data_IF_967227008030
#
_entry.id   IF_967227008030
#
_cell.length_a   1.000
_cell.length_b   1.000
_cell.length_c   1.000
_cell.angle_alpha   90.00
_cell.angle_beta   90.00
_cell.angle_gamma   90.00
#
_symmetry.space_group_name_H-M   'P 1'
#
loop_
_entity.id
_entity.type
_entity.pdbx_description
1 polymer ?
#
# COMPACT_ATOMS: atom_id res chain seq x y z
N UNK A 1 25.73 5.61 -12.47
CA UNK A 1 25.35 7.14 -12.74
C UNK A 1 24.25 7.46 -13.84
N UNK A 2 23.61 7.97 -13.68
CA UNK A 2 22.34 8.61 -14.69
C UNK A 2 23.16 9.41 -14.57
N UNK A 3 23.80 10.00 -16.23
CA UNK A 3 24.50 11.56 -16.11
C UNK A 3 23.43 12.55 -15.99
N UNK A 4 23.33 13.71 -16.01
CA UNK A 4 22.40 14.70 -16.36
C UNK A 4 21.56 14.56 -17.96
N UNK A 5 20.67 14.15 -18.27
CA UNK A 5 20.66 13.82 -19.11
C UNK A 5 19.25 15.10 -19.17
N UNK A 6 19.44 16.03 -19.87
CA UNK A 6 18.29 17.35 -20.36
C UNK A 6 17.59 17.14 -20.95
N UNK A 7 16.65 15.99 -21.06
CA UNK A 7 15.57 15.18 -21.59
C UNK A 7 14.45 16.29 -21.82
N UNK A 8 14.51 17.41 -21.63
CA UNK A 8 13.65 18.78 -21.61
C UNK A 8 13.36 19.43 -22.41
N UNK A 9 14.83 19.53 -23.08
CA UNK A 9 14.89 20.21 -24.70
C UNK A 9 14.82 19.27 -25.35
N UNK A 10 14.60 17.75 -25.22
CA UNK A 10 14.60 17.58 -26.54
C UNK A 10 13.49 17.84 -28.00
N UNK A 11 13.88 18.64 -29.05
CA UNK A 11 13.22 19.02 -29.73
C UNK A 11 13.01 17.62 -30.98
N UNK A 12 11.62 17.07 -30.83
CA UNK A 12 11.10 16.36 -31.82
C UNK A 12 9.70 16.44 -32.39
N UNK A 13 9.88 16.67 -33.52
CA UNK A 13 8.73 16.68 -34.40
C UNK A 13 8.05 15.54 -35.53
N UNK A 14 6.90 15.20 -35.85
CA UNK A 14 6.91 14.06 -36.62
C UNK A 14 5.23 12.86 -35.94
N UNK A 15 5.57 11.96 -37.01
CA UNK A 15 4.98 10.98 -36.70
C UNK A 15 5.71 9.32 -36.87
N UNK A 16 5.45 8.41 -36.21
CA UNK A 16 6.36 7.61 -36.20
C UNK A 16 4.97 6.40 -36.06
N UNK A 17 4.86 6.06 -37.04
CA UNK A 17 3.51 4.38 -36.86
C UNK A 17 4.31 3.55 -36.82
N UNK A 18 4.82 2.47 -35.86
CA UNK A 18 5.10 0.93 -36.19
C UNK A 18 4.32 0.26 -36.01
N UNK A 19 3.85 -0.62 -36.77
CA UNK A 19 2.94 -1.21 -37.23
C UNK A 19 3.86 -2.84 -36.84
N UNK A 20 3.18 -3.99 -36.15
CA UNK A 20 3.51 -5.44 -35.75
C UNK A 20 5.13 -5.42 -35.47
N UNK A 21 5.83 -4.23 -34.78
CA UNK A 21 6.85 -3.99 -34.56
C UNK A 21 7.74 -5.06 -33.33
N UNK A 22 8.74 -5.51 -33.30
CA UNK A 22 9.27 -6.70 -31.95
C UNK A 22 11.27 -5.48 -32.24
N UNK A 23 11.03 -5.04 -30.88
CA UNK A 23 12.53 -4.72 -30.13
C UNK A 23 12.98 -5.27 -29.42
N UNK A 24 14.00 -6.11 -30.06
CA UNK A 24 14.59 -7.02 -29.23
C UNK A 24 16.04 -6.55 -28.48
N UNK A 25 16.25 -6.54 -27.38
CA UNK A 25 17.91 -6.83 -27.45
C UNK A 25 18.41 -8.35 -26.66
N UNK A 26 18.92 -9.03 -27.14
CA UNK A 26 19.14 -10.41 -26.69
C UNK A 26 20.18 -10.22 -25.91
N UNK A 27 21.25 -9.23 -25.90
CA UNK A 27 22.13 -8.83 -24.59
C UNK A 27 21.32 -8.63 -23.36
N UNK A 28 20.55 -8.35 -23.55
CA UNK A 28 19.50 -7.74 -22.04
C UNK A 28 18.09 -9.09 -21.65
N UNK A 29 18.20 -10.05 -22.86
CA UNK A 29 17.17 -10.77 -22.74
C UNK A 29 15.84 -9.39 -23.21
N UNK A 30 15.46 -8.47 -24.04
CA UNK A 30 14.67 -7.81 -24.00
C UNK A 30 14.16 -8.11 -25.43
N UNK A 31 12.59 -8.18 -24.69
CA UNK A 31 11.78 -8.44 -25.96
C UNK A 31 10.21 -7.26 -25.84
N UNK A 32 10.11 -6.66 -27.23
CA UNK A 32 8.73 -5.57 -26.96
C UNK A 32 8.02 -5.94 -28.14
N UNK A 33 6.97 -6.43 -27.98
CA UNK A 33 6.13 -6.71 -29.11
C UNK A 33 4.93 -5.69 -28.87
N UNK A 34 4.74 -5.05 -30.08
CA UNK A 34 3.58 -3.80 -30.19
C UNK A 34 3.15 -3.26 -31.67
N UNK A 35 2.11 -2.39 -31.91
CA UNK A 35 1.89 -1.69 -32.76
C UNK A 35 1.60 -0.43 -31.52
N UNK A 36 2.81 0.67 -32.41
CA UNK A 36 2.84 1.54 -31.18
C UNK A 36 2.54 3.09 -32.53
N UNK A 37 1.92 4.10 -32.49
CA UNK A 37 1.68 5.42 -32.95
C UNK A 37 2.75 6.64 -31.84
N UNK A 38 3.71 7.04 -32.35
CA UNK A 38 4.08 8.00 -31.76
C UNK A 38 3.85 9.21 -32.41
N UNK A 39 3.41 10.30 -31.56
CA UNK A 39 3.34 11.58 -32.22
C UNK A 39 4.08 13.12 -31.62
N UNK A 40 4.76 13.42 -32.26
CA UNK A 40 5.29 14.69 -31.91
C UNK A 40 5.17 15.61 -32.34
N UNK A 41 4.76 16.52 -31.83
CA UNK A 41 3.86 18.13 -31.82
C UNK A 41 4.48 19.79 -31.90
N UNK A 42 5.46 19.39 -31.57
CA UNK A 42 6.56 20.79 -31.09
C UNK A 42 7.90 20.46 -31.39
N UNK A 43 8.40 21.29 -31.74
CA UNK A 43 9.93 21.44 -31.89
C UNK A 43 10.60 22.56 -30.82
N UNK A 44 9.26 22.81 -30.25
CA UNK A 44 10.28 23.48 -28.62
C UNK A 44 10.51 23.08 -27.39
N UNK A 45 9.71 22.26 -27.39
CA UNK A 45 9.42 20.95 -26.56
C UNK A 45 9.09 19.73 -26.77
N UNK A 46 9.23 18.39 -25.59
CA UNK A 46 9.18 17.32 -25.83
C UNK A 46 7.09 17.05 -25.89
N UNK A 47 6.51 17.00 -26.59
CA UNK A 47 5.01 16.59 -26.62
C UNK A 47 4.50 15.58 -27.81
N UNK A 48 4.61 14.04 -26.78
CA UNK A 48 4.62 13.17 -27.35
C UNK A 48 3.20 12.09 -26.79
N UNK A 49 2.73 11.76 -28.02
CA UNK A 49 1.57 10.61 -27.86
C UNK A 49 1.48 9.60 -28.40
N UNK A 50 1.74 8.61 -27.27
CA UNK A 50 1.89 6.96 -27.65
C UNK A 50 0.55 6.32 -27.55
N UNK A 51 0.10 5.23 -28.56
CA UNK A 51 -0.55 4.55 -28.22
C UNK A 51 -0.36 3.36 -28.98
N UNK A 52 -0.71 2.39 -27.63
CA UNK A 52 0.05 0.96 -27.85
C UNK A 52 -1.39 0.01 -27.69
N UNK A 53 -1.59 -0.91 -29.02
CA UNK A 53 -2.46 -1.65 -28.27
C UNK A 53 -2.49 -3.12 -28.28
N UNK A 54 -1.15 -3.68 -27.89
CA UNK A 54 -0.45 -4.62 -27.04
C UNK A 54 1.27 -4.27 -27.09
N UNK A 55 1.61 -4.39 -25.58
CA UNK A 55 2.92 -4.12 -24.91
C UNK A 55 3.17 -5.69 -24.38
N UNK A 56 3.67 -6.52 -24.96
CA UNK A 56 4.78 -7.52 -24.16
C UNK A 56 5.90 -7.35 -23.87
N UNK A 57 5.66 -6.91 -22.81
CA UNK A 57 7.38 -6.77 -22.76
C UNK A 57 8.41 -7.60 -21.89
N UNK A 58 9.36 -8.55 -22.10
CA UNK A 58 10.37 -9.40 -21.12
C UNK A 58 11.22 -8.95 -21.14
N UNK A 59 11.61 -9.07 -20.08
CA UNK A 59 13.12 -8.62 -19.66
C UNK A 59 13.64 -10.07 -18.02
N UNK A 60 14.69 -9.63 -18.27
CA UNK A 60 15.55 -10.51 -17.09
C UNK A 60 14.75 -10.05 -15.61
N UNK A 61 14.40 -9.05 -15.55
CA UNK A 61 14.13 -8.14 -14.04
C UNK A 61 12.24 -8.09 -13.93
N UNK A 62 11.95 -8.20 -15.33
CA UNK A 62 10.58 -7.14 -15.66
C UNK A 62 9.84 -8.45 -16.48
N UNK A 63 8.43 -8.36 -16.49
CA UNK A 63 7.72 -8.97 -17.75
C UNK A 63 6.28 -7.92 -17.00
N UNK A 64 5.65 -7.56 -18.11
CA UNK A 64 4.81 -6.95 -18.81
C UNK A 64 3.82 -7.26 -19.36
N UNK A 65 2.63 -7.63 -19.51
CA UNK A 65 1.68 -7.67 -20.58
C UNK A 65 0.36 -6.30 -20.28
N UNK A 66 0.40 -5.37 -21.22
CA UNK A 66 -0.94 -4.79 -21.11
C UNK A 66 -1.36 -4.34 -22.50
N UNK A 67 -2.93 -4.65 -22.50
CA UNK A 67 -3.69 -4.85 -23.56
C UNK A 67 -3.84 -3.22 -24.07
N UNK A 68 -3.77 -2.67 -23.75
CA UNK A 68 -3.71 -1.08 -24.09
C UNK A 68 -3.00 0.05 -23.71
N UNK A 69 -2.11 0.57 -23.82
CA UNK A 69 -1.37 1.75 -23.14
C UNK A 69 -1.72 2.87 -24.13
N UNK A 70 -2.13 4.23 -23.09
CA UNK A 70 -2.17 5.25 -23.62
C UNK A 70 -1.82 6.24 -22.79
N UNK A 71 -0.24 7.09 -23.57
CA UNK A 71 0.33 8.15 -22.75
C UNK A 71 0.66 9.04 -23.38
N UNK A 72 0.01 10.27 -23.28
CA UNK A 72 0.25 11.74 -23.67
C UNK A 72 1.57 12.21 -22.45
N UNK A 73 2.78 12.43 -23.29
CA UNK A 73 3.80 12.86 -22.33
C UNK A 73 3.88 14.45 -22.77
N UNK A 74 4.29 15.74 -21.87
CA UNK A 74 4.67 16.76 -22.59
C UNK A 74 5.54 17.01 -21.42
N UNK A 75 6.72 18.51 -22.01
CA UNK A 75 7.80 19.08 -21.16
C UNK A 75 7.37 20.59 -21.47
N UNK A 76 8.16 21.07 -20.58
CA UNK A 76 7.79 22.56 -20.46
C UNK A 76 9.44 23.08 -21.19
N UNK A 77 9.95 24.27 -22.01
CA UNK A 77 10.79 24.84 -22.28
C UNK A 77 11.20 25.47 -21.06
N UNK A 78 12.36 24.88 -20.37
CA UNK A 78 12.85 26.18 -19.25
C UNK A 78 13.99 27.11 -19.93
N UNK A 79 13.47 28.33 -19.72
CA UNK A 79 13.93 29.35 -20.19
C UNK A 79 15.40 29.30 -18.89
N UNK A 80 15.53 29.15 -17.99
CA UNK A 80 16.60 29.05 -17.01
C UNK A 80 17.31 27.88 -17.09
N UNK A 81 18.51 27.62 -17.29
CA UNK A 81 19.28 26.30 -17.07
C UNK A 81 19.51 25.77 -15.87
N UNK A 82 19.15 26.65 -14.89
CA UNK A 82 19.30 26.16 -13.50
C UNK A 82 17.96 25.21 -12.85
N UNK A 83 16.87 25.67 -13.57
CA UNK A 83 15.08 25.26 -13.33
C UNK A 83 15.34 23.63 -13.69
N UNK A 84 14.47 22.79 -12.79
CA UNK A 84 13.73 21.60 -13.09
C UNK A 84 12.88 21.68 -14.63
N UNK A 85 12.86 20.95 -15.41
CA UNK A 85 12.11 20.85 -16.58
C UNK A 85 11.21 20.10 -16.40
N UNK A 86 9.75 20.90 -16.04
CA UNK A 86 8.66 19.89 -15.61
C UNK A 86 8.08 19.36 -17.33
N UNK A 87 7.87 17.70 -16.34
CA UNK A 87 7.30 16.76 -17.11
C UNK A 87 5.70 16.39 -16.69
N UNK A 88 4.60 16.40 -17.18
CA UNK A 88 3.87 15.80 -17.53
C UNK A 88 3.32 14.58 -18.08
N UNK A 89 2.95 13.07 -17.69
CA UNK A 89 2.74 12.29 -18.27
C UNK A 89 1.08 12.13 -18.16
N UNK A 90 0.26 11.44 -19.19
CA UNK A 90 -1.27 11.12 -18.44
C UNK A 90 -1.06 9.93 -19.48
N UNK A 91 -1.66 8.68 -18.71
CA UNK A 91 -1.73 7.37 -19.09
C UNK A 91 -2.67 6.82 -18.58
N UNK A 92 -3.33 6.15 -19.67
CA UNK A 92 -4.03 5.27 -19.55
C UNK A 92 -4.32 3.39 -19.76
N UNK A 93 -4.33 2.67 -19.25
CA UNK A 93 -3.88 1.57 -18.99
C UNK A 93 -4.94 0.31 -18.68
N UNK A 94 -4.90 -0.23 -19.86
CA UNK A 94 -6.31 -1.60 -19.92
C UNK A 94 -5.07 -2.92 -19.82
N UNK A 95 -6.00 -3.67 -18.64
CA UNK A 95 -5.17 -4.76 -18.46
C UNK A 95 -3.93 -5.17 -18.36
N UNK A 96 -3.07 -4.29 -17.59
CA UNK A 96 -2.40 -4.44 -16.67
C UNK A 96 -1.64 -5.76 -16.49
N UNK A 97 -1.15 -6.05 -16.00
CA UNK A 97 -0.05 -7.10 -15.85
C UNK A 97 1.41 -6.98 -15.93
N UNK A 98 1.79 -7.07 -14.55
CA UNK A 98 3.67 -6.96 -14.54
C UNK A 98 3.88 -7.73 -13.32
N UNK A 99 5.39 -7.69 -13.27
CA UNK A 99 5.67 -8.78 -12.45
C UNK A 99 7.27 -8.58 -12.55
N UNK A 100 8.06 -8.84 -11.71
CA UNK A 100 9.27 -7.51 -10.90
C UNK A 100 9.86 -9.20 -10.35
N UNK A 101 10.89 -10.19 -10.80
CA UNK A 101 11.06 -11.41 -10.56
C UNK A 101 10.16 -12.60 -10.22
N UNK A 102 10.26 -13.59 -9.26
CA UNK A 102 9.27 -14.34 -8.77
C UNK A 102 8.39 -13.73 -7.67
N UNK A 103 8.49 -12.63 -7.07
CA UNK A 103 7.88 -12.69 -5.58
C UNK A 103 7.36 -11.22 -6.01
N UNK A 104 6.75 -10.25 -6.94
CA UNK A 104 6.58 -8.95 -7.35
C UNK A 104 5.53 -9.03 -8.16
N UNK A 105 4.14 -8.94 -7.84
CA UNK A 105 3.53 -9.33 -9.02
C UNK A 105 2.52 -7.83 -9.05
N UNK A 106 1.78 -7.55 -9.96
CA UNK A 106 1.03 -6.22 -10.34
C UNK A 106 0.02 -6.24 -11.36
N UNK A 107 -1.18 -6.50 -10.79
CA UNK A 107 -2.63 -6.29 -11.62
C UNK A 107 -3.32 -4.86 -11.76
N UNK A 108 -3.59 -5.15 -12.75
CA UNK A 108 -4.74 -3.68 -13.09
C UNK A 108 -5.84 -4.03 -14.23
N UNK A 109 -7.17 -3.81 -13.84
CA UNK A 109 -8.23 -4.45 -15.12
C UNK A 109 -8.23 -3.03 -16.44
N UNK A 110 -8.32 -1.68 -15.64
CA UNK A 110 -8.17 -0.39 -15.97
C UNK A 110 -7.35 0.44 -14.91
N UNK A 111 -6.69 1.64 -15.63
CA UNK A 111 -6.17 2.38 -14.89
C UNK A 111 -5.96 3.61 -15.29
N UNK A 112 -6.13 4.85 -14.75
CA UNK A 112 -5.82 6.16 -15.42
C UNK A 112 -4.78 7.21 -14.44
N UNK A 113 -3.65 7.08 -14.89
CA UNK A 113 -2.72 7.47 -14.38
C UNK A 113 -1.94 9.02 -14.77
N UNK A 114 -1.67 9.60 -13.54
CA UNK A 114 -1.26 11.30 -13.99
C UNK A 114 0.42 11.26 -13.21
N UNK A 115 1.30 11.93 -13.72
CA UNK A 115 2.23 12.05 -13.56
C UNK A 115 2.75 13.09 -13.49
N UNK A 116 3.70 14.14 -12.58
CA UNK A 116 4.41 15.19 -12.88
C UNK A 116 5.91 15.26 -12.33
N UNK A 117 6.41 15.87 -12.95
CA UNK A 117 8.04 15.73 -12.49
C UNK A 117 8.51 17.49 -12.66
N UNK A 118 8.68 18.36 -11.54
CA UNK A 118 9.07 19.37 -11.47
C UNK A 118 9.26 20.19 -10.44
N UNK A 119 9.63 21.34 -10.34
CA UNK A 119 10.26 21.88 -8.97
C UNK A 119 9.54 22.26 -7.72
N UNK A 120 9.94 22.02 -6.62
CA UNK A 120 9.29 22.22 -5.43
C UNK A 120 8.52 23.63 -5.31
N UNK A 121 7.81 23.70 -4.94
CA UNK A 121 6.99 25.02 -4.52
C UNK A 121 8.17 26.01 -3.73
N UNK A 122 8.69 25.39 -2.69
CA UNK A 122 9.98 25.61 -1.81
C UNK A 122 11.11 25.99 -2.06
N UNK A 123 11.38 25.11 -2.64
CA UNK A 123 13.37 25.15 -3.32
C UNK A 123 13.25 24.76 -4.82
N UNK A 124 13.30 25.60 -5.70
CA UNK A 124 13.02 25.47 -7.11
C UNK A 124 14.05 24.47 -8.03
N UNK A 125 15.18 24.44 -7.16
CA UNK A 125 16.28 23.86 -7.42
C UNK A 125 16.51 22.18 -7.05
N UNK A 126 15.25 22.06 -6.55
CA UNK A 126 14.91 20.56 -5.97
C UNK A 126 13.58 19.85 -6.81
N UNK A 127 13.62 18.59 -7.11
CA UNK A 127 12.55 18.20 -7.91
C UNK A 127 11.26 17.55 -6.66
N UNK A 128 10.04 17.65 -7.44
CA UNK A 128 8.96 17.10 -6.87
C UNK A 128 8.09 16.17 -8.05
N UNK A 129 7.31 15.07 -7.14
CA UNK A 129 7.09 14.47 -8.24
C UNK A 129 5.44 14.43 -7.84
N UNK A 130 3.96 15.02 -8.69
CA UNK A 130 2.89 14.60 -8.67
C UNK A 130 2.37 13.47 -8.95
N UNK A 131 1.79 12.63 -8.52
CA UNK A 131 1.23 11.76 -8.87
C UNK A 131 -0.26 11.47 -8.71
N UNK A 132 -0.93 10.83 -9.20
CA UNK A 132 -2.83 10.36 -9.32
C UNK A 132 -2.83 9.22 -10.09
N UNK A 133 -3.82 7.96 -9.27
CA UNK A 133 -3.96 7.15 -10.01
C UNK A 133 -5.73 7.02 -9.42
N UNK A 134 -6.18 6.04 -10.53
CA UNK A 134 -8.08 5.75 -10.46
C UNK A 134 -7.62 4.88 -10.79
N UNK A 135 -8.26 3.63 -10.10
CA UNK A 135 -7.99 2.30 -10.83
C UNK A 135 -9.73 1.11 -10.03
N UNK A 136 -10.14 0.93 -11.30
CA UNK A 136 -11.25 0.01 -10.83
C UNK A 136 -11.04 -1.44 -10.26
N UNK A 137 -9.73 -1.76 -10.76
CA UNK A 137 -9.11 -2.81 -9.35
C UNK A 137 -7.34 -2.74 -9.46
N UNK A 138 -7.16 -2.84 -8.72
CA UNK A 138 -5.48 -3.09 -8.28
C UNK A 138 -5.26 -3.93 -7.26
N UNK A 139 -4.44 -4.84 -7.65
CA UNK A 139 -3.88 -6.17 -7.18
C UNK A 139 -2.25 -6.06 -7.56
N UNK A 140 -1.83 -6.30 -5.56
CA UNK A 140 -0.31 -6.23 -5.39
C UNK A 140 -0.08 -7.49 -4.79
N UNK A 141 0.85 -8.14 -5.25
CA UNK A 141 1.57 -9.68 -4.50
C UNK A 141 3.10 -8.78 -3.87
N UNK A 142 4.12 -9.18 -3.46
CA UNK A 142 5.25 -8.81 -2.66
C UNK A 142 5.59 -9.98 -1.16
N UNK A 143 6.85 -10.43 -1.25
CA UNK A 143 7.36 -11.36 -0.92
C UNK A 143 5.90 -12.61 -0.23
N UNK A 144 4.96 -13.05 -0.43
CA UNK A 144 4.34 -13.41 0.30
C UNK A 144 2.80 -12.65 0.78
N UNK A 145 3.03 -11.07 1.17
CA UNK A 145 1.98 -10.33 1.09
C UNK A 145 1.74 -10.21 -0.06
N UNK A 146 -0.31 -10.43 0.26
CA UNK A 146 -1.32 -9.68 -1.28
C UNK A 146 -1.88 -8.68 -0.50
N UNK A 147 -2.00 -7.93 -1.60
CA UNK A 147 -3.43 -6.40 -0.95
C UNK A 147 -4.00 -6.34 -2.56
N UNK A 148 -5.38 -6.13 -2.51
CA UNK A 148 -6.18 -6.27 -3.60
C UNK A 148 -7.16 -4.90 -2.76
N UNK A 149 -7.52 -4.25 -4.15
CA UNK A 149 -8.20 -2.84 -3.85
C UNK A 149 -8.77 -2.83 -5.01
N UNK A 150 -10.42 -2.28 -4.61
CA UNK A 150 -11.45 -1.95 -5.37
C UNK A 150 -11.77 -0.74 -5.96
N UNK A 151 -11.79 0.13 -6.31
CA UNK A 151 -11.92 1.37 -7.09
C UNK A 151 -11.15 2.17 -6.33
N UNK A 152 -10.05 2.06 -6.64
CA UNK A 152 -8.36 2.92 -5.75
C UNK A 152 -8.17 4.27 -6.42
N UNK A 153 -8.25 5.08 -5.35
CA UNK A 153 -8.14 6.60 -5.95
C UNK A 153 -6.50 7.02 -5.38
N UNK A 154 -5.63 7.23 -5.85
CA UNK A 154 -4.19 7.09 -5.16
C UNK A 154 -3.64 9.00 -5.73
N UNK A 155 -4.10 9.71 -4.84
CA UNK A 155 -3.11 11.26 -5.34
C UNK A 155 -2.09 11.69 -3.88
N UNK A 156 -0.75 11.73 -4.77
CA UNK A 156 0.46 11.34 -3.84
C UNK A 156 1.30 13.26 -4.30
N UNK A 157 1.70 13.62 -3.62
CA UNK A 157 3.15 14.29 -3.99
C UNK A 157 4.40 13.83 -2.94
N UNK A 158 5.54 14.16 -3.66
CA UNK A 158 6.73 13.90 -3.14
C UNK A 158 7.72 14.69 -3.16
N UNK A 159 8.03 15.33 -2.28
CA UNK A 159 8.83 16.20 -2.56
C UNK A 159 10.65 15.32 -1.62
N UNK A 160 11.64 15.66 -3.01
CA UNK A 160 12.97 15.20 -2.45
C UNK A 160 13.74 16.19 -1.53
N UNK A 161 13.77 15.41 -0.07
CA UNK A 161 14.70 15.79 0.81
C UNK A 161 16.07 16.21 0.14
N UNK A 162 16.88 15.41 0.21
CA UNK A 162 18.59 14.64 -0.26
C UNK A 162 18.31 13.92 -1.15
N UNK A 163 19.52 13.08 -1.82
CA UNK A 163 19.63 12.40 -2.41
C UNK A 163 18.84 10.91 -2.77
N UNK A 164 18.59 10.40 -1.13
CA UNK A 164 17.63 9.12 -0.97
C UNK A 164 16.61 9.38 -0.54
N UNK A 165 16.48 10.74 -0.25
CA UNK A 165 15.18 10.07 0.59
C UNK A 165 14.40 11.36 0.06
N UNK A 166 12.77 10.61 -0.36
CA UNK A 166 11.88 11.70 -1.08
C UNK A 166 10.86 11.46 0.34
N UNK A 167 10.05 12.96 0.54
CA UNK A 167 8.68 12.98 2.01
C UNK A 167 7.40 12.95 1.18
N UNK A 168 7.14 11.47 0.45
CA UNK A 168 5.74 11.62 0.61
C UNK A 168 3.99 12.20 1.14
N UNK A 169 3.69 12.83 0.80
CA UNK A 169 1.96 14.01 1.19
C UNK A 169 0.67 13.10 0.16
N UNK A 170 -0.16 12.43 0.73
CA UNK A 170 -0.98 12.71 -0.13
C UNK A 170 -2.59 11.54 0.53
N UNK A 171 -3.47 11.34 -0.25
CA UNK A 171 -4.51 10.54 0.26
C UNK A 171 -4.32 9.20 -0.74
N UNK A 172 -4.99 8.17 -0.10
CA UNK A 172 -5.17 6.47 -0.66
C UNK A 172 -6.16 6.32 -0.27
N UNK A 173 -7.43 6.71 -1.22
CA UNK A 173 -8.85 6.04 -1.12
C UNK A 173 -9.23 4.83 -1.93
N UNK A 174 -10.21 3.83 -1.52
CA UNK A 174 -10.69 2.44 -1.85
C UNK A 174 -11.90 2.32 -1.37
N UNK A 175 -12.74 1.75 -2.03
CA UNK A 175 -14.12 0.95 -1.47
C UNK A 175 -13.64 -0.38 -0.95
N UNK A 176 -12.71 -1.27 -1.00
CA UNK A 176 -12.52 -2.27 -0.14
C UNK A 176 -11.48 -2.51 -0.27
N UNK A 177 -10.60 -3.09 0.63
CA UNK A 177 -8.77 -3.10 0.48
C UNK A 177 -9.04 -4.92 0.97
N UNK A 178 -8.32 -5.39 0.49
CA UNK A 178 -7.60 -6.74 1.10
C UNK A 178 -6.61 -7.04 1.34
N UNK A 179 -6.04 -7.01 2.31
CA UNK A 179 -4.53 -7.81 2.83
C UNK A 179 -4.26 -8.81 3.65
N UNK A 180 -3.60 -9.18 2.90
CA UNK A 180 -2.84 -10.79 3.87
C UNK A 180 -1.40 -10.73 3.99
N UNK A 181 -0.83 -11.20 5.22
CA UNK A 181 0.73 -11.20 4.64
C UNK A 181 1.04 -12.83 5.97
N UNK A 182 2.28 -13.12 5.61
CA UNK A 182 2.71 -14.36 6.08
C UNK A 182 2.67 -13.97 7.70
N UNK A 183 2.69 -13.04 8.43
CA UNK A 183 3.09 -12.68 9.27
C UNK A 183 1.32 -12.60 10.45
N UNK A 184 0.45 -12.70 9.83
CA UNK A 184 -0.51 -12.94 10.29
C UNK A 184 -1.70 -14.33 9.38
N UNK A 185 -1.83 -14.79 9.71
CA UNK A 185 -2.72 -15.90 9.11
C UNK A 185 -4.28 -15.76 8.65
N UNK A 186 -4.90 -14.53 9.04
CA UNK A 186 -6.60 -13.95 8.97
C UNK A 186 -5.89 -12.71 7.67
N UNK A 187 -7.01 -12.57 6.70
CA UNK A 187 -7.37 -11.42 6.12
C UNK A 187 -7.60 -10.29 6.91
N UNK A 188 -6.88 -8.72 6.47
CA UNK A 188 -7.45 -8.03 7.06
C UNK A 188 -8.49 -7.43 5.55
N UNK A 189 -9.71 -6.91 6.30
CA UNK A 189 -10.64 -6.21 5.46
C UNK A 189 -11.02 -5.15 5.93
N UNK A 190 -10.79 -3.81 4.84
CA UNK A 190 -11.35 -2.59 4.86
C UNK A 190 -12.77 -2.45 4.26
N UNK A 191 -13.36 -1.35 4.69
CA UNK A 191 -14.06 -0.87 3.56
C UNK A 191 -14.50 0.57 3.78
N UNK A 192 -14.44 0.82 2.42
CA UNK A 192 -15.10 2.37 1.92
C UNK A 192 -14.24 3.66 3.22
N UNK A 193 -12.59 3.37 2.93
CA UNK A 193 -11.78 4.22 3.79
C UNK A 193 -10.87 5.09 2.80
N UNK A 194 -10.66 6.56 3.04
CA UNK A 194 -9.55 6.98 2.59
C UNK A 194 -8.51 7.57 4.14
N UNK A 195 -7.28 7.44 3.56
CA UNK A 195 -5.97 7.04 4.39
C UNK A 195 -5.49 8.50 3.90
N UNK A 196 -4.54 8.84 5.00
CA UNK A 196 -3.92 10.39 4.48
C UNK A 196 -2.82 9.81 5.30
N UNK A 197 -1.23 10.27 3.99
CA UNK A 197 -0.39 9.80 4.19
C UNK A 197 1.02 11.40 4.57
N UNK A 198 1.35 11.36 5.60
CA UNK A 198 1.83 12.46 5.68
C UNK A 198 3.63 12.01 5.91
N UNK A 199 4.68 11.56 5.10
CA UNK A 199 5.76 10.99 5.20
C UNK A 199 5.70 9.56 5.75
N UNK A 200 6.43 9.29 6.95
CA UNK A 200 6.47 7.89 7.60
C UNK A 200 4.78 7.48 8.33
N UNK A 201 3.95 8.98 8.43
CA UNK A 201 2.55 8.94 9.14
C UNK A 201 1.50 8.54 8.24
N UNK A 202 1.19 7.87 8.73
CA UNK A 202 -0.18 7.47 7.94
C UNK A 202 -1.83 7.61 9.06
N UNK A 203 -2.31 8.20 8.90
CA UNK A 203 -3.71 8.57 9.62
C UNK A 203 -4.98 8.03 9.17
N UNK A 204 -5.77 7.18 9.57
CA UNK A 204 -7.00 6.54 9.95
C UNK A 204 -7.54 7.60 10.46
N UNK A 205 -9.53 7.83 9.60
CA UNK A 205 -10.38 8.42 9.64
C UNK A 205 -11.74 7.15 9.74
N UNK A 206 -11.86 7.21 11.05
CA UNK A 206 -13.31 5.96 10.85
C UNK A 206 -13.18 4.62 9.90
N UNK A 207 -11.71 4.23 10.22
CA UNK A 207 -11.85 3.17 9.10
C UNK A 207 -12.70 2.04 9.46
N UNK A 208 -13.33 1.61 8.71
CA UNK A 208 -13.80 0.00 9.25
C UNK A 208 -13.35 -0.92 8.58
N UNK A 209 -13.00 -1.79 9.89
CA UNK A 209 -12.10 -3.00 9.41
C UNK A 209 -12.55 -4.35 10.07
N UNK A 210 -12.51 -5.42 9.13
CA UNK A 210 -12.75 -6.67 10.13
C UNK A 210 -11.53 -7.59 9.72
N UNK A 211 -11.71 -8.54 10.47
CA UNK A 211 -10.51 -9.76 10.79
C UNK A 211 -11.32 -10.73 11.24
N UNK A 212 -11.55 -11.94 10.50
CA UNK A 212 -12.27 -12.88 10.55
C UNK A 212 -13.76 -12.27 11.37
N UNK A 213 -13.89 -13.16 12.35
CA UNK A 213 -15.43 -12.59 13.63
C UNK A 213 -15.24 -11.19 13.99
N UNK A 214 -14.01 -10.74 14.19
CA UNK A 214 -13.79 -9.36 14.77
C UNK A 214 -14.11 -8.13 13.60
N UNK A 215 -15.11 -7.26 13.79
CA UNK A 215 -15.31 -5.91 13.45
C UNK A 215 -14.90 -4.55 14.12
N UNK A 216 -14.62 -3.73 13.47
CA UNK A 216 -13.73 -2.57 14.69
C UNK A 216 -13.85 -1.36 13.43
N UNK A 217 -13.97 -0.10 14.26
CA UNK A 217 -13.67 0.96 13.57
C UNK A 217 -12.50 1.94 14.13
N UNK A 218 -11.43 1.88 13.03
CA UNK A 218 -10.23 2.54 14.42
C UNK A 218 -10.17 4.24 13.54
N UNK A 219 -9.54 4.94 14.40
CA UNK A 219 -9.21 5.94 13.87
C UNK A 219 -8.04 6.64 14.51
N UNK A 220 -6.87 7.17 13.97
CA UNK A 220 -5.70 7.40 14.97
C UNK A 220 -4.67 7.51 13.68
N UNK A 221 -3.60 7.38 14.10
CA UNK A 221 -2.13 7.60 13.60
C UNK A 221 -1.34 6.51 13.81
N UNK A 222 -0.76 5.91 12.48
CA UNK A 222 0.28 4.65 12.47
C UNK A 222 1.45 5.38 11.58
N UNK A 223 2.84 4.96 12.33
CA UNK A 223 4.10 5.51 11.82
C UNK A 223 4.68 4.18 11.18
N UNK A 224 5.71 4.31 9.93
CA UNK A 224 6.64 3.35 9.58
C UNK A 224 5.85 2.10 8.65
N UNK A 225 4.42 1.92 8.37
CA UNK A 225 4.28 0.82 7.81
C UNK A 225 5.27 0.31 6.67
N UNK A 226 5.04 1.04 5.79
CA UNK A 226 6.33 0.91 4.70
C UNK A 226 7.66 0.08 5.06
N UNK A 227 8.13 0.42 6.03
CA UNK A 227 8.96 -0.35 6.17
C UNK A 227 8.80 -1.33 7.23
N UNK A 228 7.49 -1.35 7.93
CA UNK A 228 7.77 -2.65 8.56
C UNK A 228 7.16 -3.83 7.66
N UNK A 229 6.99 -3.33 6.71
CA UNK A 229 6.23 -4.33 5.59
C UNK A 229 7.38 -4.68 4.57
N UNK A 230 8.35 -3.78 4.42
CA UNK A 230 9.77 -4.36 3.36
C UNK A 230 10.49 -4.42 3.99
N UNK A 231 11.28 -4.14 5.08
CA UNK A 231 11.93 -4.43 6.20
C UNK A 231 11.96 -5.06 7.19
N UNK A 232 10.65 -5.52 7.74
CA UNK A 232 10.29 -5.93 9.31
C UNK A 232 10.49 -5.03 10.38
N UNK A 233 10.95 -3.51 9.67
CA UNK A 233 10.89 -2.71 10.98
C UNK A 233 9.84 -2.45 11.84
N UNK A 234 10.11 -1.65 12.81
CA UNK A 234 9.20 -1.56 13.93
C UNK A 234 7.89 -0.83 12.91
N UNK A 235 6.60 -1.13 13.64
CA UNK A 235 5.45 -0.48 13.07
C UNK A 235 4.72 0.50 14.67
N UNK A 236 4.88 1.30 14.97
CA UNK A 236 4.28 1.93 15.55
C UNK A 236 2.67 2.55 15.18
N UNK A 237 1.94 2.53 16.36
CA UNK A 237 0.32 2.64 16.32
C UNK A 237 -0.22 3.62 17.18
N UNK A 238 -0.83 4.53 17.53
CA UNK A 238 -1.75 5.37 18.22
C UNK A 238 -3.61 5.45 17.93
N UNK A 239 -4.04 4.29 18.36
CA UNK A 239 -5.42 4.07 18.23
C UNK A 239 -6.39 4.25 18.94
N UNK A 240 -7.35 4.86 18.90
CA UNK A 240 -8.74 4.81 19.36
C UNK A 240 -9.87 3.60 18.65
N UNK A 241 -10.25 2.77 19.12
CA UNK A 241 -10.82 1.13 18.52
C UNK A 241 -12.67 1.61 19.19
N UNK A 242 -13.45 1.38 18.30
CA UNK A 242 -14.33 0.78 18.52
C UNK A 242 -15.20 -0.42 18.21
N UNK A 243 -15.86 -1.22 18.67
CA UNK A 243 -16.13 -2.33 18.12
C UNK A 243 -17.78 -2.91 18.75
N UNK A 244 -18.22 -3.56 17.73
CA UNK A 244 -19.30 -4.78 18.03
C UNK A 244 -18.92 -5.95 18.67
N UNK A 245 -17.59 -6.71 18.19
CA UNK A 245 -17.46 -8.05 18.71
C UNK A 245 -15.96 -8.16 18.22
N UNK A 246 -15.03 -8.56 19.47
CA UNK A 246 -13.67 -8.62 19.27
C UNK A 246 -13.68 -10.30 19.92
N UNK A 247 -13.00 -11.19 18.52
CA UNK A 247 -12.82 -12.72 19.21
C UNK A 247 -11.16 -12.72 19.72
N UNK A 248 -10.92 -12.63 20.72
CA UNK A 248 -9.50 -12.38 20.87
C UNK A 248 -8.71 -13.91 20.31
N UNK A 249 -9.75 -14.91 20.80
CA UNK A 249 -9.51 -16.63 20.79
C UNK A 249 -8.66 -16.47 18.83
N UNK A 250 -9.63 -15.83 18.18
CA UNK A 250 -8.50 -15.73 16.37
C UNK A 250 -7.81 -14.78 16.59
N UNK A 251 -8.12 -13.98 16.53
CA UNK A 251 -7.08 -13.27 16.62
C UNK A 251 -5.83 -13.39 17.11
N UNK A 252 -5.42 -14.12 18.20
CA UNK A 252 -4.23 -14.61 18.65
C UNK A 252 -3.74 -16.09 18.02
N UNK A 253 -4.68 -16.99 17.79
CA UNK A 253 -4.36 -18.05 16.60
C UNK A 253 -3.56 -17.67 15.61
N UNK A 254 -4.43 -16.33 14.77
CA UNK A 254 -3.71 -15.95 13.93
C UNK A 254 -2.61 -15.39 13.78
N UNK A 255 -1.71 -15.02 14.90
CA UNK A 255 -0.48 -14.06 15.08
C UNK A 255 0.04 -15.98 15.32
N UNK A 256 -0.09 -16.75 16.15
CA UNK A 256 0.91 -17.82 16.20
C UNK A 256 1.06 -18.82 15.40
N UNK A 257 -0.39 -19.06 14.79
CA UNK A 257 0.11 -19.85 13.21
C UNK A 257 -0.38 -19.11 11.94
N UNK A 258 1.01 -18.45 11.42
CA UNK A 258 0.72 -17.93 10.61
C UNK A 258 0.54 -18.17 9.20
N UNK A 259 0.69 -19.51 8.64
CA UNK A 259 0.27 -20.60 7.57
C UNK A 259 -0.86 -20.36 6.82
N UNK A 260 -1.21 -20.51 5.82
CA UNK A 260 -1.61 -20.79 5.03
C UNK A 260 -2.76 -22.18 4.87
N UNK A 261 -3.43 -22.07 6.00
CA UNK A 261 -4.58 -22.69 6.71
C UNK A 261 -5.72 -22.60 5.39
N UNK A 262 -5.07 -23.40 4.15
CA UNK A 262 -6.58 -23.17 3.29
C UNK A 262 -7.58 -24.94 4.07
N UNK A 263 -7.27 -24.98 5.13
CA UNK A 263 -8.54 -25.95 6.10
C UNK A 263 -9.50 -25.00 6.52
N UNK A 264 -10.84 -25.31 6.18
CA UNK A 264 -12.17 -24.82 6.69
C UNK A 264 -11.67 -24.39 8.41
N UNK A 265 -11.09 -23.35 8.58
CA UNK A 265 -11.76 -23.24 9.99
C UNK A 265 -12.57 -24.01 10.95
N UNK A 266 -12.59 -25.37 10.90
CA UNK A 266 -13.51 -26.12 11.72
C UNK A 266 -13.69 -25.54 13.46
N UNK A 267 -15.20 -25.59 13.31
CA UNK A 267 -15.28 -25.12 14.82
C UNK A 267 -14.63 -25.30 15.96
N UNK A 268 -13.49 -25.89 16.08
CA UNK A 268 -13.11 -27.10 17.19
C UNK A 268 -11.67 -25.89 17.63
N UNK A 269 -12.14 -25.35 18.52
CA UNK A 269 -11.47 -24.28 19.25
C UNK A 269 -9.55 -25.92 19.73
N UNK A 270 -8.43 -25.77 19.66
CA UNK A 270 -7.70 -26.70 20.34
C UNK A 270 -7.44 -25.87 21.42
N UNK A 271 -8.39 -27.07 21.95
CA UNK A 271 -8.04 -27.10 23.84
C UNK A 271 -7.27 -26.82 24.66
N UNK A 272 -6.06 -26.45 24.16
CA UNK A 272 -5.42 -26.04 25.03
C UNK A 272 -4.30 -24.58 24.31
N UNK A 273 -4.35 -23.56 25.19
CA UNK A 273 -3.95 -22.22 24.56
C UNK A 273 -2.26 -22.80 24.65
N UNK A 274 -1.69 -23.00 23.71
CA UNK A 274 -0.02 -22.77 23.59
C UNK A 274 0.24 -21.47 23.70
N UNK A 275 1.13 -20.98 23.97
CA UNK A 275 2.48 -19.82 24.33
C UNK A 275 1.96 -19.28 23.15
N UNK A 276 1.22 -17.88 23.34
CA UNK A 276 1.70 -17.10 21.87
C UNK A 276 1.90 -15.96 21.92
N UNK A 277 3.33 -15.98 20.86
CA UNK A 277 4.28 -14.80 21.08
C UNK A 277 3.53 -13.44 20.37
N UNK A 278 3.68 -12.43 21.12
CA UNK A 278 3.50 -11.27 20.21
C UNK A 278 5.13 -10.69 19.54
N UNK A 279 4.48 -10.27 18.15
CA UNK A 279 5.80 -9.54 17.35
C UNK A 279 6.64 -8.95 18.21
N UNK A 280 8.16 -8.94 18.11
CA UNK A 280 9.07 -7.73 18.66
C UNK A 280 8.82 -6.81 17.48
N UNK A 281 8.11 -6.37 16.44
CA UNK A 281 8.41 -5.05 16.05
C UNK A 281 6.76 -4.32 15.73
N UNK A 282 6.21 -4.90 16.72
CA UNK A 282 4.88 -3.84 17.12
C UNK A 282 4.77 -2.90 18.03
N UNK A 283 4.41 -1.73 18.61
CA UNK A 283 4.31 -0.81 19.54
C UNK A 283 2.91 -0.15 19.43
N UNK A 284 1.69 -0.69 19.44
CA UNK A 284 0.41 -0.17 19.56
C UNK A 284 -0.13 0.64 21.35
N UNK A 285 -0.50 1.88 20.88
CA UNK A 285 -1.30 2.13 21.82
C UNK A 285 -2.78 1.94 21.45
N UNK A 286 -3.78 1.61 22.11
CA UNK A 286 -5.05 1.21 22.05
C UNK A 286 -5.77 1.67 23.49
N UNK A 287 -6.67 3.14 22.52
CA UNK A 287 -7.79 3.24 23.50
C UNK A 287 -8.84 2.26 22.86
N UNK A 288 -9.45 1.98 23.82
CA UNK A 288 -10.61 0.55 23.31
C UNK A 288 -12.66 0.97 23.85
N UNK A 289 -12.99 0.77 22.84
CA UNK A 289 -14.56 1.10 23.39
C UNK A 289 -15.31 -0.18 22.81
N UNK A 290 -15.19 -0.85 23.37
CA UNK A 290 -15.72 -2.46 22.47
C UNK A 290 -16.74 -2.94 23.43
N UNK A 291 -18.16 -3.41 22.85
CA UNK A 291 -19.19 -4.08 23.20
C UNK A 291 -18.98 -5.34 23.49
N UNK A 292 -18.40 -6.27 22.90
CA UNK A 292 -18.15 -7.29 23.26
C UNK A 292 -16.63 -8.16 22.70
N UNK A 293 -16.26 -9.04 23.83
CA UNK A 293 -15.33 -9.01 23.30
C UNK A 293 -14.91 -10.85 24.21
N UNK A 294 -14.94 -11.99 23.24
CA UNK A 294 -14.58 -13.15 23.43
C UNK A 294 -12.97 -13.26 23.90
N UNK A 295 -13.20 -13.86 24.85
CA UNK A 295 -11.51 -14.78 25.10
C UNK A 295 -11.58 -15.77 26.00
N UNK A 296 -11.06 -17.14 25.20
CA UNK A 296 -11.12 -18.12 25.93
C UNK A 296 -13.10 -18.70 26.39
N UNK A 297 -13.15 -18.85 26.95
CA UNK A 297 -15.00 -19.35 27.35
C UNK A 297 -15.73 -18.51 28.02
N UNK A 298 -14.66 -17.14 28.40
CA UNK A 298 -14.97 -15.98 28.82
C UNK A 298 -16.15 -14.78 27.70
N UNK A 299 -17.14 -14.28 28.13
CA UNK A 299 -17.69 -13.11 27.29
C UNK A 299 -17.38 -12.19 28.23
N UNK A 300 -16.93 -10.30 27.76
CA UNK A 300 -16.51 -9.44 28.49
C UNK A 300 -17.57 -8.93 27.65
N UNK A 301 -18.83 -7.77 28.29
CA UNK A 301 -19.16 -6.85 27.91
C UNK A 301 -18.63 -5.24 27.86
N UNK A 302 -19.32 -4.14 27.46
CA UNK A 302 -18.36 -2.74 27.45
C UNK A 302 -17.42 -2.85 27.86
N UNK A 303 -16.44 -3.20 27.28
CA UNK A 303 -14.73 -2.67 27.43
C UNK A 303 -14.17 -1.56 27.26
N UNK A 304 -13.92 -1.16 28.44
CA UNK A 304 -13.38 0.19 28.09
C UNK A 304 -11.78 0.86 28.82
N UNK A 305 -10.97 0.90 28.13
CA UNK A 305 -9.77 1.16 28.87
C UNK A 305 -8.53 1.33 27.87
N UNK A 306 -7.41 1.30 28.22
CA UNK A 306 -6.04 1.38 27.27
C UNK A 306 -5.62 0.12 27.51
N UNK A 307 -4.78 0.16 25.89
CA UNK A 307 -4.05 -1.41 25.87
C UNK A 307 -2.89 -0.84 24.83
N UNK A 308 -2.10 -1.23 25.44
CA UNK A 308 -0.63 -1.25 24.90
C UNK A 308 0.30 -2.68 24.81
N UNK A 309 0.35 -2.73 23.49
CA UNK A 309 1.04 -3.89 23.05
C UNK A 309 2.38 -3.88 22.58
N UNK A 310 3.29 -3.95 23.22
CA UNK A 310 5.03 -3.46 23.20
C UNK A 310 6.12 -4.42 23.89
N UNK A 311 7.23 -4.42 23.47
CA UNK A 311 8.29 -5.40 23.90
C UNK A 311 7.68 -6.54 24.07
N UNK A 312 7.18 -7.45 23.17
CA UNK A 312 6.59 -8.61 23.59
C UNK A 312 5.67 -8.66 24.68
N UNK A 313 4.55 -7.73 24.73
CA UNK A 313 4.21 -7.90 26.25
C UNK A 313 2.68 -7.32 26.13
N UNK A 314 1.43 -6.98 26.09
CA UNK A 314 0.39 -6.84 26.41
C UNK A 314 -0.08 -6.27 27.42
N UNK A 315 -0.28 -5.11 28.15
CA UNK A 315 -0.42 -3.90 29.09
C UNK A 315 -1.83 -3.53 28.99
N UNK A 316 -2.59 -4.03 30.01
CA UNK A 316 -4.31 -3.61 30.00
C UNK A 316 -4.49 -2.04 31.51
N UNK A 317 -4.45 -1.22 30.82
CA UNK A 317 -4.61 -0.23 32.29
C UNK A 317 -5.71 0.01 31.76
N UNK A 318 -6.02 0.55 33.35
CA UNK A 318 -7.62 0.00 33.46
C UNK A 318 -8.44 0.17 32.83
N UNK A 319 -8.37 -1.00 32.79
CA UNK A 319 -9.41 -1.77 31.89
C UNK A 319 -10.97 -2.28 32.51
N UNK A 320 -11.91 -1.06 32.53
CA UNK A 320 -13.37 -1.65 32.96
C UNK A 320 -14.15 -2.52 32.17
N UNK A 321 -14.78 -3.21 32.54
CA UNK A 321 -15.81 -4.64 31.78
C UNK A 321 -16.69 -5.09 32.64
N UNK A 322 -17.60 -5.68 32.43
CA UNK A 322 -18.70 -6.30 32.60
C UNK A 322 -18.57 -7.72 31.95
N UNK A 323 -18.51 -9.06 33.39
CA UNK A 323 -18.89 -10.34 33.41
C UNK A 323 -19.57 -10.80 33.83
N UNK A 324 -20.02 -12.21 33.95
CA UNK A 324 -21.07 -12.81 34.56
C UNK A 324 -21.92 -12.08 35.75
N UNK A 325 -22.55 -10.99 35.08
CA UNK A 325 -23.26 -9.99 35.43
C UNK A 325 -22.42 -9.28 36.99
N UNK A 326 -21.16 -9.54 37.13
CA UNK A 326 -20.78 -8.15 37.34
C UNK A 326 -19.71 -7.31 36.98
N UNK A 327 -19.78 -5.87 37.25
CA UNK A 327 -18.87 -4.74 36.82
C UNK A 327 -17.04 -5.29 37.51
N UNK A 328 -16.39 -4.93 36.58
CA UNK A 328 -14.83 -5.58 36.74
C UNK A 328 -14.07 -4.44 36.50
N UNK A 329 -12.50 -4.07 37.34
CA UNK A 329 -11.49 -3.46 36.57
C UNK A 329 -10.53 -4.04 36.98
N UNK A 330 -9.59 -4.30 35.93
CA UNK A 330 -8.43 -4.63 35.62
C UNK A 330 -7.34 -4.00 34.86
N UNK A 331 -6.05 -4.48 36.13
CA UNK A 331 -4.83 -4.02 35.18
C UNK A 331 -3.85 -5.22 34.99
N UNK A 332 -3.72 -5.48 33.61
CA UNK A 332 -2.48 -6.96 33.76
C UNK A 332 -1.98 -6.64 32.70
N UNK A 333 -0.39 -7.56 32.92
CA UNK A 333 0.68 -7.92 31.76
C UNK A 333 0.95 -9.03 31.42
N UNK A 334 0.36 -9.35 30.40
CA UNK A 334 0.60 -10.55 29.56
C UNK A 334 2.18 -10.25 28.94
N UNK A 335 2.82 -11.31 29.39
CA UNK A 335 4.35 -11.78 28.22
C UNK A 335 4.20 -13.26 28.21
N UNK A 336 4.34 -13.34 26.41
CA UNK A 336 5.03 -14.83 26.50
C UNK A 336 6.80 -14.70 27.15
N UNK A 337 6.69 -16.20 27.21
CA UNK A 337 8.34 -16.66 27.88
C UNK A 337 9.13 -16.58 26.74
N UNK A 338 9.78 -16.16 26.60
CA UNK A 338 11.28 -16.54 25.68
C UNK A 338 11.34 -18.13 24.96
#
# INVERSE_FOLDING_TARGET
>A
ALKKQDIGRMKLGGKLELKDFELKDTAKDFDFLGNATFRFRDNETLQAQMDVRKLVLRSRFLSSDIERLVANVSSTNPQDTNRIVSLQCDMEVSKLRASMGDSIKLYSARANAQAALGPQGVDVTKPAIDFSLRADSLFFSAAGTRMAMNVAGIKMKADKLNDSLWMPKGIVGFNRLRFRTPEFGLPIRMSKTAVTVDGPKITLKNASVRIGRSNMTATGDMMGVYRAMTKGEKLTAHLSLTSDLIDCNQLINSLSFPEDTTEVLTDSVPSEMKLFVIPRNIDFELQTDLKKVIFEKMLFENVHGAVDIKNQAIHLEDLSMRALDADMKAVMVYKAGS
#
